data_IF_891396545749
#
_entry.id   IF_891396545749
#
_cell.length_a   1.000
_cell.length_b   1.000
_cell.length_c   1.000
_cell.angle_alpha   90.00
_cell.angle_beta   90.00
_cell.angle_gamma   90.00
#
_symmetry.space_group_name_H-M   'P 1'
#
loop_
_entity.id
_entity.type
_entity.pdbx_description
1 polymer ?
#
# COMPACT_ATOMS: atom_id res chain seq x y z
N UNK A 1 -4.98 2.70 -8.20
CA UNK A 1 -3.51 1.92 -8.43
C UNK A 1 -3.22 2.70 -9.91
N UNK A 2 -3.88 2.92 -10.78
CA UNK A 2 -3.66 3.63 -11.89
C UNK A 2 -2.98 5.28 -11.74
N UNK A 3 -3.85 6.11 -10.76
CA UNK A 3 -2.66 7.45 -10.91
C UNK A 3 -1.32 7.34 -9.89
N UNK A 4 -1.63 5.97 -8.87
CA UNK A 4 0.03 5.71 -8.21
C UNK A 4 1.02 5.55 -8.87
N UNK A 5 0.70 4.28 -9.59
CA UNK A 5 1.86 3.53 -10.87
C UNK A 5 1.88 4.06 -11.94
N UNK A 6 0.90 4.96 -12.74
CA UNK A 6 0.87 5.16 -13.96
C UNK A 6 0.35 4.10 -14.89
N UNK A 7 -0.17 2.83 -14.25
CA UNK A 7 -0.42 1.80 -15.03
C UNK A 7 -1.75 1.65 -15.24
N UNK A 8 -2.37 0.64 -16.14
CA UNK A 8 -4.06 1.11 -15.85
C UNK A 8 -3.88 -0.50 -15.06
N UNK A 9 -5.24 -1.05 -14.48
CA UNK A 9 -5.35 -2.48 -14.31
C UNK A 9 -5.02 -3.88 -14.91
N UNK A 10 -5.22 -3.50 -16.14
CA UNK A 10 -4.59 -4.16 -17.14
C UNK A 10 -3.21 -4.66 -17.36
N UNK A 11 -2.52 -3.19 -17.42
CA UNK A 11 -1.44 -3.53 -17.51
C UNK A 11 -0.57 -4.26 -16.32
N UNK A 12 -1.04 -4.32 -15.05
CA UNK A 12 -0.30 -4.42 -13.83
C UNK A 12 -0.77 -5.98 -13.85
N UNK A 13 -1.58 -6.92 -14.21
CA UNK A 13 -1.39 -8.30 -14.40
C UNK A 13 0.04 -8.81 -14.85
N UNK A 14 0.48 -10.04 -14.37
CA UNK A 14 1.73 -10.29 -14.87
C UNK A 14 2.83 -9.50 -14.52
N UNK A 15 2.53 -8.37 -13.87
CA UNK A 15 4.09 -7.70 -13.30
C UNK A 15 4.63 -7.82 -11.85
N UNK A 16 5.82 -7.91 -12.17
CA UNK A 16 6.65 -8.30 -10.26
C UNK A 16 6.44 -6.84 -9.85
N UNK A 17 6.57 -6.71 -8.81
CA UNK A 17 6.89 -5.69 -8.32
C UNK A 17 8.05 -4.83 -8.37
N UNK A 18 9.20 -5.07 -9.16
CA UNK A 18 10.18 -4.20 -9.60
C UNK A 18 9.72 -3.90 -11.16
N UNK A 19 8.59 -4.17 -11.92
CA UNK A 19 8.17 -3.41 -12.85
C UNK A 19 7.06 -2.59 -12.94
N UNK A 20 6.64 -2.25 -11.37
CA UNK A 20 6.08 -1.31 -10.59
C UNK A 20 6.22 -0.12 -10.10
N UNK A 21 7.75 -0.61 -9.28
CA UNK A 21 7.90 0.53 -8.08
C UNK A 21 9.77 0.38 -8.28
N UNK A 22 10.33 1.39 -7.52
CA UNK A 22 11.81 1.72 -7.30
C UNK A 22 12.00 0.24 -6.41
N UNK A 23 13.40 -0.32 -6.47
CA UNK A 23 13.86 -1.13 -5.72
C UNK A 23 13.71 -1.49 -4.80
N UNK A 24 14.03 -0.33 -3.61
CA UNK A 24 13.76 -0.20 -2.22
C UNK A 24 12.42 -1.05 -1.75
N UNK A 25 11.25 0.04 -2.59
CA UNK A 25 9.61 -0.40 -2.27
C UNK A 25 9.24 -1.88 -3.09
N UNK A 26 10.10 -2.36 -4.16
CA UNK A 26 10.06 -3.49 -4.84
C UNK A 26 10.38 -4.54 -3.64
N UNK A 27 11.28 -4.36 -3.13
CA UNK A 27 12.02 -5.65 -2.10
C UNK A 27 11.18 -5.71 -0.56
N UNK A 28 10.55 -4.10 -0.33
CA UNK A 28 9.47 -4.40 0.80
C UNK A 28 8.33 -5.09 -0.05
N UNK A 29 8.05 -4.65 -0.80
CA UNK A 29 6.51 -5.51 -1.18
C UNK A 29 6.43 -6.68 -1.32
N UNK A 30 8.16 -7.72 -1.80
CA UNK A 30 8.43 -8.87 -1.87
C UNK A 30 8.29 -9.21 -0.24
N UNK A 31 9.22 -8.56 0.46
CA UNK A 31 9.31 -9.01 2.14
C UNK A 31 8.27 -9.38 3.07
N UNK A 32 7.29 -8.01 2.84
CA UNK A 32 6.19 -8.57 3.48
C UNK A 32 4.68 -9.01 2.68
N UNK A 33 5.13 -9.49 1.24
CA UNK A 33 4.37 -10.57 0.97
C UNK A 33 4.82 -11.84 1.40
N UNK A 34 5.84 -12.28 1.59
CA UNK A 34 6.66 -13.30 1.65
C UNK A 34 6.06 -13.71 3.45
N UNK A 35 6.32 -12.66 4.46
CA UNK A 35 5.57 -12.48 5.45
C UNK A 35 4.82 -13.29 5.76
N UNK A 36 3.44 -12.54 5.25
CA UNK A 36 2.30 -12.59 4.77
C UNK A 36 1.59 -14.75 4.53
N UNK A 37 2.45 -14.67 3.43
CA UNK A 37 1.87 -16.00 3.10
C UNK A 37 3.26 -16.96 3.79
N UNK A 38 3.99 -16.97 4.73
CA UNK A 38 4.92 -18.03 5.44
C UNK A 38 4.38 -18.07 6.65
N UNK A 39 3.84 -16.55 7.17
CA UNK A 39 3.29 -16.96 8.70
C UNK A 39 1.70 -16.62 8.80
N UNK A 40 0.89 -16.71 7.27
CA UNK A 40 -0.57 -17.34 7.19
C UNK A 40 -0.74 -16.22 8.33
N UNK A 41 -0.51 -14.87 8.42
CA UNK A 41 -1.01 -13.79 9.53
C UNK A 41 -1.39 -12.73 8.61
N UNK A 42 -2.45 -11.49 8.64
CA UNK A 42 -2.36 -10.07 7.81
C UNK A 42 -1.31 -9.13 8.11
N UNK A 43 -0.92 -8.24 7.90
CA UNK A 43 0.23 -7.75 8.04
C UNK A 43 -0.33 -6.35 7.95
N UNK A 44 0.33 -4.99 8.47
CA UNK A 44 -0.39 -3.69 8.07
C UNK A 44 0.91 -2.96 8.71
N UNK A 45 1.23 -2.27 7.73
CA UNK A 45 2.39 -1.19 7.85
C UNK A 45 1.90 0.02 6.97
N UNK A 46 3.34 1.15 7.27
CA UNK A 46 3.03 2.15 6.91
C UNK A 46 4.18 2.89 5.51
N UNK A 47 4.06 3.06 4.67
CA UNK A 47 4.74 3.34 2.89
C UNK A 47 4.66 4.73 2.64
N UNK A 48 5.93 5.12 2.36
CA UNK A 48 6.04 6.10 1.45
C UNK A 48 5.98 5.26 -0.18
N UNK A 49 5.37 5.88 -0.64
CA UNK A 49 5.75 6.24 -2.48
C UNK A 49 5.37 7.29 -3.15
N UNK A 50 5.88 7.03 -4.40
CA UNK A 50 6.28 8.43 -5.08
C UNK A 50 5.39 7.80 -6.52
N UNK A 51 4.43 8.89 -6.47
CA UNK A 51 3.54 9.02 -7.82
C UNK A 51 4.58 9.16 -9.32
N UNK A 52 4.21 8.74 -10.27
CA UNK A 52 5.00 9.12 -11.58
C UNK A 52 5.06 10.79 -11.93
N UNK A 53 4.52 11.56 -11.08
CA UNK A 53 4.80 12.96 -11.30
C UNK A 53 5.48 13.44 -10.15
N UNK A 54 6.41 12.27 -9.09
CA UNK A 54 7.20 12.58 -8.83
C UNK A 54 6.80 13.47 -6.99
N UNK A 55 5.94 13.52 -7.09
CA UNK A 55 4.80 13.54 -5.58
C UNK A 55 4.99 12.22 -4.47
N UNK A 56 5.08 12.83 -3.80
CA UNK A 56 5.20 11.77 -2.53
C UNK A 56 3.90 11.14 -1.75
N UNK A 57 3.47 10.27 -1.23
CA UNK A 57 2.42 10.16 -0.50
C UNK A 57 2.54 9.41 0.46
N UNK A 58 2.30 9.67 1.57
CA UNK A 58 2.27 8.60 2.50
C UNK A 58 1.33 6.95 3.06
N UNK A 59 1.31 5.72 2.92
CA UNK A 59 0.13 4.88 2.89
C UNK A 59 -0.04 4.15 3.50
N UNK A 60 -0.75 4.06 4.48
CA UNK A 60 -1.29 2.35 5.61
C UNK A 60 -1.56 1.40 4.52
N UNK A 61 -1.07 0.23 4.31
CA UNK A 61 -1.01 -0.71 3.28
C UNK A 61 -1.35 -2.05 4.27
N UNK A 62 -1.99 -2.26 4.25
CA UNK A 62 -2.73 -3.98 4.78
C UNK A 62 -2.41 -4.92 3.90
N UNK A 63 -2.07 -6.23 4.10
CA UNK A 63 -1.65 -7.20 3.42
C UNK A 63 -2.87 -8.48 4.25
N UNK A 64 -3.44 -9.06 3.39
CA UNK A 64 -4.24 -10.17 4.44
C UNK A 64 -3.76 -11.59 3.51
N UNK A 65 -3.87 -12.53 3.71
CA UNK A 65 -4.27 -13.80 2.82
C UNK A 65 -5.54 -14.18 2.36
N UNK A 66 -5.68 -14.85 1.40
CA UNK A 66 -7.01 -15.30 0.55
C UNK A 66 -6.81 -16.80 0.15
N UNK A 67 -8.47 -17.20 0.37
CA UNK A 67 -8.55 -18.29 0.51
C UNK A 67 -9.62 -18.70 -0.39
N UNK A 68 -9.32 -19.51 -1.64
CA UNK A 68 -10.92 -19.79 -2.24
C UNK A 68 -11.83 -20.45 -1.28
N UNK A 69 -12.97 -21.01 -2.00
CA UNK A 69 -14.08 -21.78 -1.32
C UNK A 69 -13.84 -22.74 -0.61
N UNK A 70 -13.22 -23.55 -0.97
CA UNK A 70 -12.52 -24.87 -0.18
C UNK A 70 -11.55 -24.39 0.60
N UNK A 71 -11.54 -23.23 1.54
CA UNK A 71 -10.22 -23.08 1.84
C UNK A 71 -8.61 -23.37 2.21
N UNK A 72 -8.71 -22.87 0.95
CA UNK A 72 -7.05 -23.49 0.44
C UNK A 72 -6.41 -21.76 -0.21
N UNK A 73 -5.02 -21.81 0.40
CA UNK A 73 -4.75 -20.30 0.22
C UNK A 73 -4.28 -19.93 -1.25
N UNK A 74 -5.05 -19.39 -1.79
CA UNK A 74 -4.43 -18.61 -3.56
C UNK A 74 -3.82 -17.72 -3.67
N UNK A 75 -3.98 -17.04 -2.37
CA UNK A 75 -2.60 -15.82 -2.72
C UNK A 75 -2.75 -14.79 -1.77
N UNK A 76 -2.81 -13.42 -1.77
CA UNK A 76 -3.23 -12.53 -0.87
C UNK A 76 -3.59 -10.88 -1.79
N UNK A 77 -4.59 -10.40 -0.72
CA UNK A 77 -5.16 -9.03 -1.27
C UNK A 77 -4.24 -8.20 -0.24
N UNK A 78 -3.86 -6.83 -1.43
CA UNK A 78 -3.49 -6.00 -0.26
C UNK A 78 -4.47 -4.76 -0.21
N UNK A 79 -4.48 -3.95 0.95
CA UNK A 79 -5.16 -2.82 0.52
C UNK A 79 -4.41 -1.53 0.90
N UNK A 80 -4.35 -0.28 -0.03
CA UNK A 80 -3.77 0.44 0.52
C UNK A 80 -4.71 2.23 1.06
N UNK A 81 -4.64 2.59 1.87
CA UNK A 81 -5.07 3.89 2.46
C UNK A 81 -4.28 5.05 2.56
N UNK A 82 -4.35 6.45 1.70
CA UNK A 82 -3.32 7.26 1.54
C UNK A 82 -3.85 8.02 3.03
N UNK A 83 -2.47 8.27 3.96
CA UNK A 83 -2.58 8.60 5.13
C UNK A 83 -1.81 10.44 5.37
N UNK A 84 -1.17 10.93 3.89
CA UNK A 84 -0.66 11.66 3.75
C UNK A 84 -1.12 13.22 4.15
N UNK A 85 -1.80 13.58 4.23
CA UNK A 85 -2.80 14.42 5.25
C UNK A 85 -2.81 14.14 6.52
N UNK A 86 -2.99 12.89 7.65
CA UNK A 86 -2.70 12.43 8.22
C UNK A 86 -1.47 12.87 9.33
N UNK A 87 -0.62 12.33 8.43
CA UNK A 87 1.04 12.63 8.75
C UNK A 87 1.24 13.99 8.97
N UNK A 88 0.36 14.96 7.77
CA UNK A 88 0.67 16.10 7.60
C UNK A 88 0.01 17.19 8.64
N UNK A 89 -1.36 16.78 9.14
CA UNK A 89 -1.92 17.19 10.08
C UNK A 89 -1.04 16.44 11.51
N UNK A 90 -0.31 15.38 11.66
CA UNK A 90 0.19 15.13 13.03
C UNK A 90 1.63 15.98 13.10
N UNK A 91 2.48 16.21 11.66
CA UNK A 91 3.81 17.00 11.98
C UNK A 91 3.91 17.86 12.18
N UNK A 92 2.41 18.92 11.81
CA UNK A 92 1.85 20.25 11.44
C UNK A 92 1.19 20.46 13.14
N UNK A 93 0.63 19.09 13.90
CA UNK A 93 0.21 19.43 15.55
C UNK A 93 1.47 19.49 16.57
N UNK A 94 2.11 18.37 15.78
CA UNK A 94 3.83 18.45 16.54
C UNK A 94 4.24 20.07 16.71
N UNK A 95 4.57 20.40 15.18
CA UNK A 95 5.25 21.47 14.48
C UNK A 95 4.26 22.82 16.04
N UNK A 96 2.81 22.76 15.93
CA UNK A 96 2.07 23.44 16.61
C UNK A 96 1.23 23.51 17.37
N UNK A 97 2.01 22.26 18.48
CA UNK A 97 2.14 22.18 19.90
C UNK A 97 3.07 23.23 20.23
N UNK A 98 3.97 23.74 19.77
CA UNK A 98 4.73 25.19 19.80
C UNK A 98 3.52 26.05 19.13
N UNK A 99 2.36 26.21 18.62
CA UNK A 99 1.28 27.65 18.31
C UNK A 99 0.00 27.21 17.50
N UNK A 100 -1.18 27.11 17.88
CA UNK A 100 -2.31 26.34 17.41
C UNK A 100 -3.02 26.88 16.77
N UNK A 101 -4.20 26.12 15.64
CA UNK A 101 -4.36 25.87 14.34
C UNK A 101 -5.54 26.26 14.05
N UNK A 102 -6.18 26.32 13.04
CA UNK A 102 -7.50 25.33 12.40
C UNK A 102 -7.72 24.39 11.23
N UNK A 103 -8.34 23.42 11.57
CA UNK A 103 -9.84 22.58 10.59
C UNK A 103 -9.19 22.49 9.00
N UNK A 104 -9.61 21.58 8.71
CA UNK A 104 -10.87 21.15 7.65
C UNK A 104 -10.64 19.13 7.26
N UNK A 105 -11.81 18.92 6.91
CA UNK A 105 -12.11 17.88 5.75
C UNK A 105 -11.22 16.62 4.95
N UNK A 106 -11.91 15.36 5.09
CA UNK A 106 -11.71 14.13 4.38
C UNK A 106 -12.07 13.70 3.42
N UNK A 107 -11.47 13.35 2.49
CA UNK A 107 -11.64 12.08 1.21
C UNK A 107 -11.11 10.94 1.43
N UNK A 108 -11.60 9.65 1.31
CA UNK A 108 -11.13 8.84 1.67
C UNK A 108 -11.11 7.67 0.10
N UNK A 109 -9.97 7.36 -0.32
CA UNK A 109 -10.53 6.25 -1.27
C UNK A 109 -9.56 5.04 -1.07
N UNK A 110 -10.07 3.93 -0.91
CA UNK A 110 -9.54 2.57 -0.51
C UNK A 110 -9.07 1.57 -1.79
N UNK A 111 -8.56 1.16 -2.44
CA UNK A 111 -8.00 0.62 -3.16
C UNK A 111 -7.95 -1.05 -2.75
N UNK A 112 -8.03 -2.19 -3.92
CA UNK A 112 -7.80 -3.85 -3.67
C UNK A 112 -7.03 -4.23 -4.89
N UNK A 113 -5.68 -5.04 -4.25
CA UNK A 113 -5.06 -5.77 -5.31
C UNK A 113 -4.85 -7.02 -5.23
N UNK A 114 -5.47 -7.97 -5.83
CA UNK A 114 -5.48 -9.37 -5.97
C UNK A 114 -3.99 -10.01 -6.03
N UNK A 115 -3.07 -10.54 -5.68
CA UNK A 115 -1.64 -10.87 -5.86
C UNK A 115 -1.67 -12.39 -5.60
N UNK A 116 -1.65 -12.72 -7.01
CA UNK A 116 -1.57 -14.26 -7.14
C UNK A 116 -0.05 -14.74 -6.79
N UNK A 117 0.47 -14.99 -6.05
CA UNK A 117 1.74 -15.61 -6.08
C UNK A 117 1.56 -16.96 -6.82
N UNK A 118 2.81 -16.74 -7.75
CA UNK A 118 3.18 -17.59 -8.75
C UNK A 118 3.59 -18.79 -8.31
N UNK A 119 3.11 -19.53 -8.37
CA UNK A 119 3.54 -20.85 -8.02
C UNK A 119 4.49 -21.71 -8.90
N UNK A 120 5.87 -21.56 -8.75
CA UNK A 120 7.30 -21.66 -9.01
C UNK A 120 7.30 -23.50 -8.38
#
# INVERSE_FOLDING_TARGET
MELLTGKSEKQLIGLTPFDVYSQEIAEKVIETDEKVFRHNVSLTYEQWLVYPDGRKACFELRKVPFYDRVGKRHGLMGFGRDITERKRYQDALENASRTRPPSSQRSATSFVRRLTASSG
#
